data_IF_065275474593
#
_entry.id   IF_065275474593
#
_cell.length_a   1.000
_cell.length_b   1.000
_cell.length_c   1.000
_cell.angle_alpha   90.00
_cell.angle_beta   90.00
_cell.angle_gamma   90.00
#
_symmetry.space_group_name_H-M   'P 1'
#
loop_
_entity.id
_entity.type
_entity.pdbx_description
1 polymer ?
#
# COMPACT_ATOMS: atom_id res chain seq x y z
N UNK A 1 -1.18 -15.01 -11.42
CA UNK A 1 -1.19 -12.91 -11.34
C UNK A 1 -2.25 -12.48 -10.67
N UNK A 2 -3.25 -12.99 -11.27
CA UNK A 2 -4.89 -12.39 -10.05
C UNK A 2 -4.70 -12.14 -8.68
N UNK A 3 -3.72 -13.02 -7.97
CA UNK A 3 -3.29 -12.39 -6.72
C UNK A 3 -2.27 -11.65 -6.57
N UNK A 4 -1.61 -10.93 -7.25
CA UNK A 4 -0.74 -10.26 -7.19
C UNK A 4 -1.42 -8.39 -7.53
N UNK A 5 -1.92 -8.87 -8.35
CA UNK A 5 -2.98 -7.50 -9.10
C UNK A 5 -4.21 -7.21 -7.98
N UNK A 6 -4.57 -8.50 -7.24
CA UNK A 6 -5.60 -8.67 -5.82
C UNK A 6 -4.85 -7.57 -4.89
N UNK A 7 -3.64 -7.54 -4.53
CA UNK A 7 -2.67 -6.41 -3.59
C UNK A 7 -2.40 -5.77 -3.96
N UNK A 8 -2.39 -5.52 -5.24
CA UNK A 8 -1.87 -4.12 -5.83
C UNK A 8 -3.13 -3.30 -5.74
N UNK A 9 -4.06 -3.49 -6.05
CA UNK A 9 -5.30 -2.72 -5.68
C UNK A 9 -5.84 -3.00 -4.66
N UNK A 10 -5.71 -3.57 -3.34
CA UNK A 10 -6.08 -3.06 -2.12
C UNK A 10 -5.50 -2.10 -1.48
N UNK A 11 -3.64 -2.31 -1.85
CA UNK A 11 -3.19 -1.09 -1.41
C UNK A 11 -3.65 0.38 -1.62
N UNK A 12 -3.98 0.12 -3.36
CA UNK A 12 -4.38 1.72 -3.66
C UNK A 12 -5.66 2.19 -3.37
N UNK A 13 -7.04 1.51 -3.18
CA UNK A 13 -8.39 1.75 -2.30
C UNK A 13 -7.35 2.11 -1.35
N UNK A 14 -6.92 1.58 -0.12
CA UNK A 14 -6.70 1.71 1.55
C UNK A 14 -6.12 3.13 1.30
N UNK A 15 -5.36 3.69 0.59
CA UNK A 15 -4.56 5.14 0.34
C UNK A 15 -6.05 5.68 0.10
N UNK A 16 -7.22 5.80 -0.90
CA UNK A 16 -7.95 6.23 -1.41
C UNK A 16 -9.23 6.53 -0.20
N UNK A 17 -9.48 6.20 0.61
CA UNK A 17 -10.30 5.76 1.55
C UNK A 17 -9.63 6.52 3.11
N UNK A 18 -8.15 6.59 3.19
CA UNK A 18 -7.84 7.38 4.14
C UNK A 18 -7.92 8.92 4.18
N UNK A 19 -7.62 9.36 2.18
CA UNK A 19 -7.47 10.78 1.72
C UNK A 19 -9.13 10.76 1.77
N UNK A 20 -10.06 10.49 1.79
CA UNK A 20 -11.17 10.73 1.20
C UNK A 20 -12.07 10.90 2.85
N UNK A 21 -11.86 9.84 3.81
CA UNK A 21 -11.95 10.27 5.32
C UNK A 21 -11.42 11.59 5.78
N UNK A 22 -10.33 11.96 5.78
CA UNK A 22 -9.63 13.09 5.63
C UNK A 22 -10.28 15.16 5.52
N UNK A 23 -10.71 14.25 3.58
CA UNK A 23 -11.65 15.34 3.24
C UNK A 23 -13.11 15.74 3.87
N UNK A 24 -13.85 14.69 4.55
CA UNK A 24 -14.98 14.82 5.01
C UNK A 24 -14.77 15.28 6.44
N UNK A 25 -14.01 15.53 7.51
CA UNK A 25 -13.97 15.89 8.42
C UNK A 25 -13.17 17.14 8.16
N UNK A 26 -13.03 17.95 7.72
CA UNK A 26 -12.65 19.03 7.43
C UNK A 26 -11.62 19.59 8.66
N UNK A 27 -10.46 18.67 8.63
CA UNK A 27 -8.78 18.54 9.31
C UNK A 27 -7.95 17.92 8.81
N UNK A 28 -8.02 18.28 7.33
CA UNK A 28 -7.11 17.44 5.98
C UNK A 28 -5.46 17.23 6.41
N UNK A 29 -4.88 18.52 7.57
CA UNK A 29 -3.71 18.56 7.85
C UNK A 29 -3.22 17.16 8.77
N UNK A 30 -4.17 17.18 9.57
CA UNK A 30 -3.74 15.64 10.50
C UNK A 30 -3.65 14.50 9.43
N UNK A 31 -5.08 14.31 8.86
CA UNK A 31 -4.81 13.01 8.14
C UNK A 31 -3.91 12.86 7.26
N UNK A 32 -3.14 14.21 6.53
CA UNK A 32 -1.92 13.92 5.35
C UNK A 32 -1.28 13.09 5.62
N UNK A 33 -0.77 13.67 6.86
CA UNK A 33 0.65 12.75 7.86
C UNK A 33 0.12 11.27 7.87
N UNK A 34 -0.89 10.98 7.94
CA UNK A 34 -1.47 9.96 7.82
C UNK A 34 -1.63 8.69 6.68
N UNK A 35 -2.16 9.67 5.83
CA UNK A 35 -1.76 9.18 4.50
C UNK A 35 -0.66 9.06 4.16
N UNK A 36 0.42 9.92 3.89
CA UNK A 36 1.52 10.13 3.18
C UNK A 36 2.15 8.47 4.02
N UNK A 37 2.20 8.33 5.74
CA UNK A 37 2.94 7.37 6.03
C UNK A 37 2.07 5.63 5.58
N UNK A 38 0.82 6.08 5.29
CA UNK A 38 0.49 4.91 4.80
C UNK A 38 0.42 4.67 3.27
N UNK A 39 1.11 5.37 2.57
CA UNK A 39 1.47 5.28 1.36
C UNK A 39 3.03 4.70 1.14
N UNK A 40 3.41 5.06 2.18
CA UNK A 40 4.93 5.15 2.14
C UNK A 40 4.76 3.32 2.45
N UNK A 41 4.00 3.21 3.78
CA UNK A 41 3.95 1.83 4.70
C UNK A 41 3.39 0.86 3.06
N UNK A 42 2.30 1.56 1.95
CA UNK A 42 2.02 0.59 1.44
C UNK A 42 2.97 -0.21 0.23
N UNK A 43 4.03 1.34 -0.13
CA UNK A 43 4.58 1.11 -1.53
C UNK A 43 5.87 0.20 -0.83
N UNK A 44 6.50 0.35 0.59
CA UNK A 44 7.40 -0.76 1.07
C UNK A 44 6.98 -2.10 0.97
N UNK A 45 5.42 -2.19 1.45
CA UNK A 45 4.79 -3.35 1.59
C UNK A 45 4.68 -4.06 0.43
N UNK A 46 4.63 -3.57 -0.60
CA UNK A 46 4.02 -4.05 -2.44
C UNK A 46 5.93 -4.48 -2.29
N UNK A 47 7.02 -3.38 -1.91
CA UNK A 47 8.33 -4.01 -2.64
C UNK A 47 9.36 -5.21 -1.70
N UNK A 48 8.59 -5.38 -0.36
CA UNK A 48 8.74 -6.19 0.43
C UNK A 48 8.37 -7.35 -0.07
N UNK A 49 6.88 -7.69 -0.67
CA UNK A 49 6.43 -8.83 -1.27
C UNK A 49 7.05 -9.22 -2.16
N UNK A 50 7.18 -8.26 -2.95
CA UNK A 50 7.49 -8.07 -4.36
C UNK A 50 9.13 -9.11 -4.52
N UNK A 51 10.11 -8.56 -3.50
CA UNK A 51 11.34 -9.15 -3.13
C UNK A 51 11.45 -10.29 -2.31
N UNK A 52 10.50 -10.37 -1.96
CA UNK A 52 10.34 -12.03 -1.12
C UNK A 52 9.87 -13.18 -1.88
N UNK A 53 9.33 -12.82 -2.96
CA UNK A 53 8.56 -13.79 -3.92
C UNK A 53 9.65 -13.94 -4.90
N UNK A 54 10.82 -13.08 -5.34
CA UNK A 54 11.98 -13.18 -6.22
C UNK A 54 12.77 -13.75 -5.61
N UNK A 55 13.24 -13.76 -4.29
CA UNK A 55 13.62 -14.57 -3.66
C UNK A 55 13.40 -15.93 -3.49
N UNK A 56 12.36 -16.00 -2.91
CA UNK A 56 11.60 -17.44 -3.11
C UNK A 56 11.76 -18.14 -4.43
N UNK A 57 11.47 -17.62 -5.39
CA UNK A 57 11.67 -18.21 -6.93
C UNK A 57 12.88 -18.27 -7.08
N UNK A 58 14.15 -17.69 -6.41
CA UNK A 58 15.51 -17.49 -6.92
C UNK A 58 16.33 -18.76 -5.87
N UNK A 59 15.34 -19.02 -4.87
CA UNK A 59 15.56 -20.26 -4.01
C UNK A 59 15.18 -21.98 -4.67
N UNK A 60 15.53 -22.22 -5.81
CA UNK A 60 15.28 -23.60 -6.37
C UNK A 60 16.61 -23.55 -7.13
N UNK A 61 17.73 -24.86 -6.57
CA UNK A 61 18.55 -25.21 -7.35
C UNK A 61 19.01 -25.32 -8.81
#
# INVERSE_FOLDING_TARGET
FDRLLAVGLVGSNALLLIVLIGFLYERADMFLDLALTYAILNFIGVLALGKFLESRRGGNP
#
